data_IF_346004998946
#
_entry.id   IF_346004998946
#
_cell.length_a   1.000
_cell.length_b   1.000
_cell.length_c   1.000
_cell.angle_alpha   90.00
_cell.angle_beta   90.00
_cell.angle_gamma   90.00
#
_symmetry.space_group_name_H-M   'P 1'
#
loop_
_entity.id
_entity.type
_entity.pdbx_description
1 polymer ?
#
# COMPACT_ATOMS: atom_id res chain seq x y z
N UNK A 1 -24.27 23.85 -25.41
CA UNK A 1 -23.44 23.23 -25.01
C UNK A 1 -23.07 23.24 -23.80
N UNK A 2 -23.62 22.01 -22.51
CA UNK A 2 -22.63 21.98 -21.38
C UNK A 2 -21.25 21.57 -21.57
N UNK A 3 -20.45 22.53 -21.16
CA UNK A 3 -18.85 22.17 -20.81
C UNK A 3 -19.02 21.03 -19.73
N UNK A 4 -18.98 19.81 -20.31
CA UNK A 4 -18.42 19.13 -18.79
C UNK A 4 -17.40 19.28 -18.09
N UNK A 5 -17.42 19.80 -16.74
CA UNK A 5 -16.98 20.30 -16.35
C UNK A 5 -16.34 19.02 -15.46
N UNK A 6 -15.01 18.55 -15.88
CA UNK A 6 -13.74 17.80 -15.61
C UNK A 6 -13.55 18.02 -13.81
N UNK A 7 -13.67 17.53 -12.80
CA UNK A 7 -13.97 18.10 -11.32
C UNK A 7 -12.54 18.17 -11.12
N UNK A 8 -11.79 19.01 -10.38
CA UNK A 8 -10.73 19.30 -10.20
C UNK A 8 -10.03 17.66 -8.81
N UNK A 9 -9.22 18.07 -8.46
CA UNK A 9 -8.45 16.97 -8.24
C UNK A 9 -8.89 16.98 -6.32
N UNK A 10 -8.94 17.85 -5.75
CA UNK A 10 -9.48 19.21 -4.95
C UNK A 10 -11.05 18.87 -4.34
N UNK A 11 -11.72 18.63 -5.77
CA UNK A 11 -13.22 18.38 -5.54
C UNK A 11 -13.24 16.85 -5.43
N UNK A 12 -12.90 16.31 -6.10
CA UNK A 12 -12.71 14.74 -6.34
C UNK A 12 -12.30 14.49 -4.87
N UNK A 13 -10.95 14.33 -4.14
CA UNK A 13 -10.80 14.49 -2.75
C UNK A 13 -11.62 14.68 -1.63
N UNK A 14 -12.62 15.54 -1.92
CA UNK A 14 -13.65 15.84 -1.11
C UNK A 14 -15.03 15.49 -1.37
N UNK A 15 -15.27 14.50 -2.01
CA UNK A 15 -16.55 13.64 -2.72
C UNK A 15 -16.51 12.49 -1.78
N UNK A 16 -17.19 11.87 -1.20
CA UNK A 16 -17.33 10.57 -0.52
C UNK A 16 -17.29 9.39 -1.51
N UNK A 17 -16.38 8.82 -1.29
CA UNK A 17 -16.03 7.42 -1.92
C UNK A 17 -15.90 6.16 -1.30
N UNK A 18 -16.31 4.98 -2.46
CA UNK A 18 -16.49 3.53 -2.14
C UNK A 18 -15.23 3.02 -2.71
N UNK A 19 -14.58 2.23 -1.64
CA UNK A 19 -13.42 1.18 -2.31
C UNK A 19 -13.81 0.12 -2.36
N UNK A 20 -14.42 -1.18 -3.12
CA UNK A 20 -14.74 -2.39 -2.65
C UNK A 20 -13.88 -3.14 -3.13
N UNK A 21 -12.71 -3.23 -3.40
CA UNK A 21 -10.95 -4.26 -3.85
C UNK A 21 -9.73 -3.53 -3.68
N UNK A 22 -9.73 -3.43 -2.63
CA UNK A 22 -7.99 -2.84 -2.46
C UNK A 22 -7.20 -3.90 -1.12
N UNK A 23 -6.09 -3.93 -2.39
CA UNK A 23 -5.14 -4.65 -1.29
C UNK A 23 -4.34 -3.94 -0.54
N UNK A 24 -4.22 -4.53 0.63
CA UNK A 24 -3.77 -3.75 1.85
C UNK A 24 -1.93 -3.53 1.68
N UNK A 25 -1.41 -4.80 1.06
CA UNK A 25 0.09 -5.07 1.11
C UNK A 25 0.33 -4.68 -0.66
N UNK A 26 -0.66 -3.48 -1.30
CA UNK A 26 -0.14 -2.67 -2.34
C UNK A 26 -0.42 -1.14 -2.01
N UNK A 27 -0.27 -0.45 -0.86
CA UNK A 27 -0.90 0.55 -0.69
C UNK A 27 0.07 1.10 0.56
N UNK A 28 1.04 0.12 0.82
CA UNK A 28 2.05 1.20 1.71
C UNK A 28 2.85 2.09 1.17
N UNK A 29 2.85 3.61 2.31
CA UNK A 29 3.72 4.73 2.22
C UNK A 29 4.92 4.54 1.87
N UNK A 30 6.06 4.80 1.12
CA UNK A 30 6.90 4.87 0.75
C UNK A 30 8.14 4.78 2.29
N UNK A 31 8.02 5.67 2.75
CA UNK A 31 9.02 6.06 3.92
C UNK A 31 8.09 5.10 5.38
N UNK A 32 7.32 4.47 5.04
CA UNK A 32 7.08 3.13 6.10
C UNK A 32 7.75 2.22 5.52
N UNK A 33 8.10 1.56 4.04
CA UNK A 33 8.68 0.86 3.48
C UNK A 33 10.25 0.83 3.77
N UNK A 34 10.49 1.96 4.19
CA UNK A 34 12.12 2.86 4.31
C UNK A 34 12.14 2.27 5.47
N UNK A 35 11.21 2.68 6.17
CA UNK A 35 11.71 3.05 7.75
C UNK A 35 12.00 0.83 8.39
N UNK A 36 10.83 0.58 7.62
CA UNK A 36 10.80 -1.18 8.61
C UNK A 36 12.23 -1.89 7.58
N UNK A 37 12.25 -1.56 6.24
CA UNK A 37 13.35 -2.59 5.40
C UNK A 37 14.69 -1.75 6.51
N UNK A 38 14.88 -0.56 6.77
CA UNK A 38 16.08 -0.39 7.75
C UNK A 38 16.32 -0.81 8.74
N UNK A 39 15.24 -0.97 9.65
CA UNK A 39 15.13 -1.78 10.96
C UNK A 39 15.28 -3.56 10.74
N UNK A 40 15.34 -4.28 9.76
CA UNK A 40 15.00 -5.46 9.20
C UNK A 40 16.53 -5.71 8.54
N UNK A 41 17.43 -4.78 7.86
CA UNK A 41 18.32 -4.81 7.15
C UNK A 41 18.19 -5.40 5.72
N UNK A 42 16.85 -4.86 4.83
CA UNK A 42 16.31 -5.12 3.72
C UNK A 42 16.65 -4.45 3.01
N UNK A 43 16.87 -4.85 1.64
CA UNK A 43 17.63 -3.77 0.16
C UNK A 43 16.54 -3.48 -0.41
N UNK A 44 16.22 -2.01 -0.64
CA UNK A 44 14.82 -1.46 -1.37
C UNK A 44 16.05 -0.90 -3.00
N UNK A 45 15.07 -0.53 -3.32
CA UNK A 45 15.72 0.24 -5.11
C UNK A 45 16.51 1.13 -4.81
N UNK A 46 15.27 1.93 -3.79
CA UNK A 46 16.08 3.18 -3.27
C UNK A 46 15.78 3.85 -1.86
N UNK A 47 16.24 3.92 -1.00
CA UNK A 47 15.82 5.08 0.47
C UNK A 47 15.41 6.38 0.26
N UNK A 48 15.26 6.82 -0.90
CA UNK A 48 14.79 8.12 -1.04
C UNK A 48 13.02 7.69 -1.05
N UNK A 49 12.55 8.52 -0.18
CA UNK A 49 10.62 7.95 -0.41
C UNK A 49 10.27 8.69 -1.69
N UNK A 50 10.45 9.54 -2.52
CA UNK A 50 10.17 10.20 -3.59
C UNK A 50 10.66 8.84 -5.17
N UNK A 51 11.78 8.93 -4.64
CA UNK A 51 12.40 7.70 -5.64
C UNK A 51 12.03 6.45 -5.72
N UNK A 52 11.67 6.10 -4.68
CA UNK A 52 10.97 5.00 -4.51
C UNK A 52 9.78 4.94 -4.69
N UNK A 53 8.51 5.73 -4.41
CA UNK A 53 7.44 6.09 -5.32
C UNK A 53 7.24 6.10 -6.28
N UNK A 54 8.16 6.96 -7.25
CA UNK A 54 8.66 6.35 -8.53
C UNK A 54 8.38 5.46 -9.23
N UNK A 55 9.88 4.75 -8.62
CA UNK A 55 9.96 3.47 -8.42
C UNK A 55 9.09 2.24 -8.91
N UNK A 56 8.12 1.88 -7.94
CA UNK A 56 6.36 1.59 -7.94
C UNK A 56 5.74 2.07 -8.85
N UNK A 57 5.80 3.15 -9.12
CA UNK A 57 5.10 4.00 -10.89
C UNK A 57 5.36 3.03 -11.64
N UNK A 58 6.76 3.37 -12.18
CA UNK A 58 7.38 3.03 -13.29
C UNK A 58 7.30 1.11 -12.74
N UNK A 59 7.12 0.52 -12.46
CA UNK A 59 7.24 -1.42 -12.06
C UNK A 59 5.56 -1.05 -12.74
N UNK A 60 4.60 -0.69 -12.33
CA UNK A 60 3.00 -0.93 -12.12
C UNK A 60 2.95 -0.36 -13.56
N UNK A 61 3.70 0.46 -14.64
CA UNK A 61 3.29 1.03 -15.87
C UNK A 61 3.84 0.24 -16.79
N UNK A 62 4.89 -0.85 -16.29
CA UNK A 62 6.03 -1.20 -17.18
C UNK A 62 5.26 -2.19 -18.67
N UNK A 63 4.14 -2.49 -18.45
CA UNK A 63 3.74 -3.67 -19.06
C UNK A 63 3.82 -5.25 -19.13
N UNK A 64 4.84 -5.05 -18.00
CA UNK A 64 4.92 -6.18 -17.55
C UNK A 64 4.78 -7.00 -16.10
N UNK A 65 3.87 -7.82 -16.25
CA UNK A 65 3.16 -8.89 -15.22
C UNK A 65 4.49 -8.83 -13.66
N UNK A 66 5.34 -9.09 -14.43
CA UNK A 66 6.36 -10.11 -13.68
C UNK A 66 6.98 -8.62 -13.03
N UNK A 67 7.55 -7.53 -13.76
CA UNK A 67 8.00 -6.13 -12.87
C UNK A 67 7.13 -5.64 -11.82
N UNK A 68 5.43 -5.76 -11.95
CA UNK A 68 4.71 -5.34 -11.64
C UNK A 68 4.34 -6.30 -9.87
N UNK A 69 4.65 -7.61 -10.21
CA UNK A 69 4.87 -8.49 -9.36
C UNK A 69 5.97 -8.27 -8.18
N UNK A 70 6.78 -7.94 -8.41
CA UNK A 70 8.65 -7.41 -7.93
C UNK A 70 7.93 -6.43 -6.79
N UNK A 71 7.18 -5.32 -7.00
CA UNK A 71 6.49 -4.67 -6.08
C UNK A 71 6.13 -5.22 -4.76
N UNK A 72 5.32 -6.46 -5.18
CA UNK A 72 4.60 -7.05 -3.69
C UNK A 72 6.02 -7.71 -3.14
N UNK A 73 7.15 -7.67 -3.40
CA UNK A 73 7.95 -8.67 -2.50
C UNK A 73 8.88 -7.85 -1.72
N UNK A 74 8.95 -6.30 -2.05
CA UNK A 74 8.96 -5.47 -1.51
C UNK A 74 8.24 -4.88 -0.33
N UNK A 75 6.89 -4.83 -0.30
CA UNK A 75 6.08 -4.75 0.67
C UNK A 75 5.55 -5.92 1.27
N UNK A 76 5.69 -6.69 1.28
CA UNK A 76 5.58 -8.30 1.68
C UNK A 76 6.48 -8.16 2.80
N UNK A 77 8.06 -8.26 2.17
CA UNK A 77 8.81 -8.10 3.17
C UNK A 77 8.93 -7.12 4.49
N UNK A 78 8.82 -6.56 4.35
CA UNK A 78 7.92 -5.26 5.54
C UNK A 78 7.09 -5.58 6.40
N UNK A 79 5.97 -6.45 6.10
CA UNK A 79 4.70 -6.97 6.70
C UNK A 79 4.90 -8.00 7.51
N UNK A 80 6.30 -8.22 8.37
CA UNK A 80 6.40 -9.69 8.40
C UNK A 80 6.07 -9.97 10.59
N UNK A 81 6.08 -8.73 10.89
CA UNK A 81 5.25 -8.67 12.15
C UNK A 81 4.41 -8.10 12.48
N UNK A 82 3.40 -8.37 13.60
CA UNK A 82 2.83 -7.58 14.26
C UNK A 82 2.21 -6.32 14.03
N UNK A 83 3.24 -5.43 14.62
CA UNK A 83 3.15 -4.43 15.14
C UNK A 83 3.10 -3.54 13.68
N UNK A 84 3.96 -4.20 12.26
CA UNK A 84 4.61 -3.65 11.16
C UNK A 84 3.15 -3.96 10.46
N UNK A 85 2.47 -4.97 10.39
CA UNK A 85 1.00 -5.37 10.01
C UNK A 85 -0.05 -4.67 10.54
N UNK A 86 0.27 -3.94 11.83
CA UNK A 86 -1.22 -3.02 12.55
C UNK A 86 -0.41 -1.66 12.00
N UNK A 87 0.82 -1.33 11.61
CA UNK A 87 0.83 0.03 11.47
C UNK A 87 0.20 0.62 9.68
N UNK A 88 0.95 -0.43 9.09
CA UNK A 88 -0.04 -0.54 7.93
C UNK A 88 -1.19 -0.40 7.72
N UNK A 89 -2.06 -1.18 8.40
CA UNK A 89 -3.38 -1.44 8.19
C UNK A 89 -4.05 -0.03 8.74
N UNK A 90 -3.42 0.61 9.61
CA UNK A 90 -3.83 1.66 10.27
C UNK A 90 -3.54 2.94 9.46
N UNK A 91 -2.23 3.01 8.69
CA UNK A 91 -2.14 4.11 7.69
C UNK A 91 -2.84 4.19 6.73
N UNK A 92 -3.18 2.76 5.63
CA UNK A 92 -4.03 2.49 5.12
C UNK A 92 -5.47 3.03 5.36
N UNK A 93 -5.97 2.87 6.28
CA UNK A 93 -7.54 3.40 6.98
C UNK A 93 -6.96 4.71 7.08
N UNK A 94 -6.50 5.90 7.75
CA UNK A 94 -5.91 7.13 7.68
C UNK A 94 -5.89 7.75 6.60
N UNK A 95 -5.19 6.91 5.13
CA UNK A 95 -4.95 7.54 4.24
C UNK A 95 -6.42 7.62 3.10
N UNK A 96 -7.42 6.25 3.64
CA UNK A 96 -8.58 6.18 2.80
C UNK A 96 -8.93 7.66 3.03
N UNK A 97 -9.18 7.71 4.68
CA UNK A 97 -10.40 8.31 5.18
C UNK A 97 -9.85 10.30 4.70
N UNK A 98 -8.69 10.35 4.58
CA UNK A 98 -7.84 11.19 4.36
C UNK A 98 -8.48 11.40 2.43
N UNK A 99 -8.30 10.75 1.95
CA UNK A 99 -9.10 10.84 0.49
C UNK A 99 -10.65 11.19 0.69
N UNK A 100 -11.48 11.25 1.36
CA UNK A 100 -13.06 10.92 1.47
C UNK A 100 -13.42 9.49 0.69
N UNK A 101 -13.01 8.75 1.65
CA UNK A 101 -13.38 7.29 1.76
C UNK A 101 -14.13 7.08 2.93
N UNK A 102 -15.33 6.76 2.84
CA UNK A 102 -16.71 6.16 3.66
C UNK A 102 -16.57 5.06 3.64
N UNK A 103 -16.57 4.58 2.51
CA UNK A 103 -16.46 3.06 3.00
C UNK A 103 -15.78 1.76 2.62
N UNK A 104 -14.65 1.31 2.84
CA UNK A 104 -13.92 0.13 2.04
C UNK A 104 -13.97 -1.21 3.01
N UNK A 105 -13.39 -2.16 1.41
CA UNK A 105 -13.56 -3.05 1.90
C UNK A 105 -12.22 -3.91 1.62
N UNK A 106 -11.31 -4.08 2.71
CA UNK A 106 -9.34 -4.09 2.27
C UNK A 106 -9.12 -5.73 2.04
N UNK A 107 -8.20 -5.71 1.45
CA UNK A 107 -8.10 -7.45 1.98
C UNK A 107 -6.73 -7.89 1.28
N UNK A 108 -6.30 -9.07 1.99
CA UNK A 108 -4.75 -9.38 2.08
C UNK A 108 -4.47 -10.70 2.38
N UNK A 109 -3.61 -11.64 1.72
CA UNK A 109 -3.17 -13.03 1.51
C UNK A 109 -2.08 -13.34 3.08
N UNK A 110 -2.99 -13.39 3.85
CA UNK A 110 -2.36 -13.51 5.46
C UNK A 110 -1.19 -14.73 5.47
N UNK A 111 -1.58 -15.11 4.27
CA UNK A 111 -0.28 -16.43 4.26
C UNK A 111 0.74 -16.27 4.00
N UNK A 112 0.81 -14.66 3.25
CA UNK A 112 1.94 -14.60 2.98
C UNK A 112 3.17 -13.74 3.76
N UNK A 113 2.64 -13.11 4.96
CA UNK A 113 2.73 -12.85 6.13
C UNK A 113 3.53 -13.38 7.82
N UNK A 114 3.25 -14.42 7.33
CA UNK A 114 3.82 -15.67 8.01
C UNK A 114 5.46 -16.31 8.13
N UNK A 115 6.34 -15.80 6.89
CA UNK A 115 7.41 -16.26 6.72
C UNK A 115 8.77 -15.89 7.81
N UNK A 116 8.20 -14.80 8.79
CA UNK A 116 8.99 -14.90 9.79
C UNK A 116 8.47 -15.48 11.14
N UNK A 117 7.85 -16.33 11.50
CA UNK A 117 7.10 -17.26 12.53
C UNK A 117 5.71 -16.38 12.91
N UNK A 118 4.83 -15.78 12.49
CA UNK A 118 3.84 -15.72 12.26
C UNK A 118 2.62 -16.49 12.53
N UNK A 119 1.69 -17.23 13.23
CA UNK A 119 0.81 -17.83 12.71
C UNK A 119 -0.34 -17.25 11.83
N UNK A 120 -1.29 -17.44 10.80
CA UNK A 120 -2.35 -17.26 10.28
C UNK A 120 -3.33 -16.61 11.20
N UNK A 121 -3.27 -17.05 12.71
CA UNK A 121 -4.48 -16.33 13.55
C UNK A 121 -3.94 -15.25 14.07
N UNK A 122 -2.35 -14.88 14.34
CA UNK A 122 -1.44 -13.93 14.58
C UNK A 122 -1.54 -12.80 13.38
N UNK A 123 -1.56 -12.86 12.25
CA UNK A 123 -2.26 -11.85 11.52
C UNK A 123 -3.49 -11.65 11.15
N UNK A 124 -4.59 -12.56 11.48
CA UNK A 124 -5.94 -12.05 11.21
C UNK A 124 -6.43 -11.09 12.87
N UNK A 125 -5.94 -11.73 14.31
CA UNK A 125 -6.13 -10.75 15.26
C UNK A 125 -5.51 -9.73 15.20
#
# INVERSE_FOLDING_TARGET
>A
MTLSRIPTAEQITRLPKVVLHDHLDGGLRPETIIDIAARINYSLPSTDPVELAQWFVDACNSGSLERYLETFDHTIAVMQTREDIIRVARECALDLARDGVIYAEVRGAPELFTRKGLSLDDVIS
#
